data_IF_289928110734
#
_entry.id   IF_289928110734
#
_cell.length_a   1.000
_cell.length_b   1.000
_cell.length_c   1.000
_cell.angle_alpha   90.00
_cell.angle_beta   90.00
_cell.angle_gamma   90.00
#
_symmetry.space_group_name_H-M   'P 1'
#
loop_
_entity.id
_entity.type
_entity.pdbx_description
1 polymer ?
#
# COMPACT_ATOMS: atom_id res chain seq x y z
N UNK A 1 6.96 25.18 -32.28
CA UNK A 1 7.56 25.86 -31.22
C UNK A 1 9.31 25.47 -30.55
N UNK A 2 9.52 25.90 -31.51
CA UNK A 2 11.21 25.59 -31.42
C UNK A 2 11.94 26.00 -30.14
N UNK A 3 11.43 27.19 -29.00
CA UNK A 3 11.01 28.04 -27.89
C UNK A 3 11.25 26.51 -26.35
N UNK A 4 10.23 25.71 -26.59
CA UNK A 4 9.99 24.91 -25.58
C UNK A 4 11.28 23.54 -25.94
N UNK A 5 11.86 23.50 -26.91
CA UNK A 5 13.06 22.54 -27.00
C UNK A 5 14.14 23.09 -26.82
N UNK A 6 14.51 24.26 -26.38
CA UNK A 6 15.72 24.79 -25.84
C UNK A 6 16.24 24.18 -24.35
N UNK A 7 17.36 23.88 -24.00
CA UNK A 7 18.08 23.81 -22.44
C UNK A 7 17.97 24.90 -21.39
N UNK A 8 17.26 26.01 -21.76
CA UNK A 8 17.38 26.78 -21.16
C UNK A 8 15.64 27.28 -20.61
N UNK A 9 14.78 27.11 -21.53
CA UNK A 9 13.04 26.75 -21.53
C UNK A 9 12.62 25.65 -20.45
N UNK A 10 13.48 24.32 -20.79
CA UNK A 10 13.54 23.07 -19.88
C UNK A 10 14.35 23.38 -18.48
N UNK A 11 15.10 24.33 -18.34
CA UNK A 11 15.36 24.46 -16.82
C UNK A 11 14.64 25.10 -16.29
N UNK A 12 14.41 26.48 -16.80
CA UNK A 12 13.19 27.85 -15.86
C UNK A 12 11.31 27.03 -15.65
N UNK A 13 11.35 25.94 -16.87
CA UNK A 13 10.32 25.55 -16.37
C UNK A 13 10.40 24.18 -15.42
N UNK A 14 10.99 23.26 -15.32
CA UNK A 14 11.37 22.50 -13.99
C UNK A 14 11.96 23.17 -12.94
N UNK A 15 12.37 23.98 -13.03
CA UNK A 15 13.05 24.28 -11.70
C UNK A 15 12.54 24.72 -10.68
N UNK A 16 10.95 25.39 -11.07
CA UNK A 16 10.61 25.60 -9.77
C UNK A 16 9.92 24.49 -8.89
N UNK A 17 9.10 23.50 -9.75
CA UNK A 17 8.64 22.27 -9.29
C UNK A 17 9.73 21.55 -8.92
N UNK A 18 11.19 21.63 -9.69
CA UNK A 18 12.44 20.74 -8.30
C UNK A 18 12.58 21.53 -7.25
N UNK A 19 12.27 22.40 -7.32
CA UNK A 19 12.91 23.42 -5.70
C UNK A 19 11.99 23.15 -4.76
N UNK A 20 10.37 23.09 -5.18
CA UNK A 20 9.53 22.78 -4.04
C UNK A 20 9.91 21.32 -3.84
N UNK A 21 10.29 20.34 -4.65
CA UNK A 21 10.42 18.92 -4.64
C UNK A 21 11.34 18.57 -3.28
N UNK A 22 12.44 19.27 -3.83
CA UNK A 22 13.61 19.45 -3.08
C UNK A 22 13.34 19.80 -1.58
N UNK A 23 12.95 21.09 -1.05
CA UNK A 23 13.13 21.58 -0.16
C UNK A 23 11.39 20.66 0.68
N UNK A 24 10.24 20.17 -0.04
CA UNK A 24 9.13 19.47 0.49
C UNK A 24 9.69 17.98 1.09
N UNK A 25 10.19 17.29 0.12
CA UNK A 25 11.25 15.99 0.12
C UNK A 25 12.13 15.56 0.45
N UNK A 26 13.12 16.03 -0.91
CA UNK A 26 14.43 15.36 -0.04
C UNK A 26 15.24 15.84 1.04
N UNK A 27 15.13 17.12 1.23
CA UNK A 27 15.84 18.01 2.75
C UNK A 27 15.73 17.28 3.63
N UNK A 28 13.81 16.67 3.42
CA UNK A 28 13.29 15.56 5.31
C UNK A 28 13.77 14.72 5.08
N UNK A 29 14.56 13.62 4.21
CA UNK A 29 14.92 12.96 4.16
C UNK A 29 16.19 12.83 4.48
N UNK A 30 17.00 13.56 3.87
CA UNK A 30 18.48 13.78 4.15
C UNK A 30 18.36 13.85 5.85
N UNK A 31 17.82 15.29 6.33
CA UNK A 31 17.90 14.93 7.71
C UNK A 31 17.46 13.94 8.72
N UNK A 32 16.39 13.14 8.16
CA UNK A 32 15.95 11.77 8.70
C UNK A 32 16.91 11.09 8.83
N UNK A 33 17.75 11.28 7.68
CA UNK A 33 18.82 10.37 7.62
C UNK A 33 19.82 10.48 8.69
N UNK A 34 20.35 11.78 8.46
CA UNK A 34 21.34 12.51 9.72
C UNK A 34 20.88 12.30 11.05
N UNK A 35 19.75 12.37 11.53
CA UNK A 35 19.21 12.35 12.76
C UNK A 35 19.31 10.88 13.15
N UNK A 36 19.04 9.86 12.22
CA UNK A 36 18.99 8.08 12.13
C UNK A 36 20.34 7.67 12.77
N UNK A 37 21.43 8.59 12.93
CA UNK A 37 22.59 7.98 13.17
C UNK A 37 22.95 8.99 14.86
N UNK A 38 21.94 9.49 15.62
CA UNK A 38 22.01 10.27 16.61
C UNK A 38 20.99 9.63 18.01
N UNK A 39 21.42 10.19 18.85
CA UNK A 39 20.41 9.74 20.16
C UNK A 39 19.71 10.96 20.10
N UNK A 40 19.18 11.81 19.05
CA UNK A 40 18.42 12.48 19.56
C UNK A 40 16.90 12.38 20.07
N UNK A 41 16.23 13.53 21.44
CA UNK A 41 15.19 12.99 21.61
C UNK A 41 14.36 14.30 21.58
N UNK A 42 14.46 15.19 20.39
CA UNK A 42 13.41 15.82 19.96
C UNK A 42 13.86 17.37 21.25
N UNK A 43 14.36 17.37 22.01
CA UNK A 43 15.08 18.42 22.97
C UNK A 43 16.66 18.16 22.68
N UNK A 44 16.86 19.34 22.77
CA UNK A 44 18.57 19.23 23.05
C UNK A 44 19.34 19.67 22.09
N UNK A 45 20.50 19.06 22.54
CA UNK A 45 21.67 18.73 21.61
C UNK A 45 21.63 17.16 20.97
N UNK A 46 21.83 16.63 19.66
CA UNK A 46 21.94 15.69 19.45
C UNK A 46 23.70 14.95 19.18
N UNK A 47 23.78 14.19 19.75
CA UNK A 47 25.18 13.44 19.90
C UNK A 47 25.02 12.27 18.97
N UNK A 48 26.03 11.92 18.04
CA UNK A 48 26.36 11.24 17.18
C UNK A 48 26.71 9.35 17.47
N UNK A 49 25.61 8.94 17.40
CA UNK A 49 25.90 7.46 17.79
C UNK A 49 26.12 6.19 17.06
N UNK A 50 26.54 6.76 15.50
CA UNK A 50 27.03 6.20 14.73
C UNK A 50 25.78 4.97 14.52
N UNK A 51 25.79 3.86 14.24
CA UNK A 51 25.09 2.63 13.97
C UNK A 51 24.08 2.31 15.18
N UNK A 52 24.07 2.26 16.02
CA UNK A 52 23.66 2.17 17.42
C UNK A 52 22.33 1.92 17.09
N UNK A 53 21.62 3.09 17.05
CA UNK A 53 20.32 3.29 16.45
C UNK A 53 19.62 2.07 15.60
N UNK A 54 20.62 1.41 14.85
CA UNK A 54 19.96 0.48 13.95
C UNK A 54 20.00 -1.02 14.19
N UNK A 55 21.61 -1.04 15.12
CA UNK A 55 21.63 -2.62 15.50
C UNK A 55 20.54 -2.41 16.98
N UNK A 56 20.23 -1.61 17.73
CA UNK A 56 18.74 -1.68 18.79
C UNK A 56 17.57 -2.26 17.95
N UNK A 57 17.35 -1.66 16.56
CA UNK A 57 16.37 -2.38 15.62
C UNK A 57 16.29 -3.88 15.92
N UNK A 58 17.25 -4.44 15.40
CA UNK A 58 17.57 -6.14 15.25
C UNK A 58 16.96 -6.71 16.75
N UNK A 59 17.42 -5.69 18.27
CA UNK A 59 17.51 -6.47 19.05
C UNK A 59 15.52 -6.10 19.60
N UNK A 60 15.31 -5.34 19.54
CA UNK A 60 13.74 -4.63 19.61
C UNK A 60 12.26 -5.44 19.14
N UNK A 61 12.01 -6.47 19.94
CA UNK A 61 10.70 -6.76 19.81
C UNK A 61 9.36 -6.01 19.22
N UNK A 62 9.42 -5.34 19.56
CA UNK A 62 8.20 -4.12 19.06
C UNK A 62 8.57 -3.72 17.33
N UNK A 63 10.33 -3.54 17.22
CA UNK A 63 10.23 -3.43 15.63
C UNK A 63 9.86 -4.85 14.83
N UNK A 64 10.25 -6.03 15.42
CA UNK A 64 10.19 -6.88 14.79
C UNK A 64 8.67 -7.68 14.89
N UNK A 65 8.07 -6.96 15.47
CA UNK A 65 6.17 -7.59 15.78
C UNK A 65 6.22 -6.77 14.29
N UNK A 66 6.43 -5.47 14.34
CA UNK A 66 6.09 -4.22 13.37
C UNK A 66 5.99 -4.75 11.82
N UNK A 67 7.43 -5.29 12.00
CA UNK A 67 8.52 -5.63 10.66
C UNK A 67 7.58 -6.90 9.87
N UNK A 68 7.12 -8.18 10.81
CA UNK A 68 6.54 -9.22 10.64
C UNK A 68 5.33 -9.12 10.09
N UNK A 69 4.26 -7.75 10.70
CA UNK A 69 3.12 -7.54 10.52
C UNK A 69 3.23 -6.61 9.52
N UNK A 70 4.11 -5.85 8.86
CA UNK A 70 3.72 -5.01 7.66
C UNK A 70 4.13 -6.44 6.21
N UNK A 71 4.89 -6.91 6.53
CA UNK A 71 4.74 -8.12 5.58
C UNK A 71 3.71 -8.75 5.81
N UNK A 72 3.14 -9.13 6.64
CA UNK A 72 1.94 -9.63 6.63
C UNK A 72 0.65 -9.04 5.80
N UNK A 73 0.64 -7.89 6.21
CA UNK A 73 -0.17 -6.87 5.45
C UNK A 73 0.15 -6.81 4.05
N UNK A 74 1.63 -6.77 3.92
CA UNK A 74 2.33 -7.28 2.31
C UNK A 74 1.38 -7.73 1.48
N UNK A 75 1.95 -9.03 2.04
CA UNK A 75 1.45 -10.24 1.47
C UNK A 75 -0.17 -10.39 0.80
N UNK A 76 -0.59 -10.34 2.37
CA UNK A 76 -2.46 -10.54 2.09
C UNK A 76 -2.69 -9.75 1.11
N UNK A 77 -2.25 -8.15 1.07
CA UNK A 77 -2.80 -7.17 0.38
C UNK A 77 -2.70 -7.35 -1.07
N UNK A 78 -1.31 -7.81 -1.11
CA UNK A 78 -0.92 -7.84 -2.46
C UNK A 78 -1.46 -9.21 -3.19
N UNK A 79 -1.93 -10.09 -2.64
CA UNK A 79 -2.80 -10.88 -3.10
C UNK A 79 -4.12 -10.59 -3.49
N UNK A 80 -4.81 -10.19 -2.25
CA UNK A 80 -6.81 -9.60 -2.49
C UNK A 80 -6.38 -8.43 -3.43
N UNK A 81 -5.72 -7.71 -3.12
CA UNK A 81 -5.81 -6.27 -4.04
C UNK A 81 -5.51 -6.61 -5.64
N UNK A 82 -4.44 -7.30 -5.90
CA UNK A 82 -4.23 -7.65 -7.18
C UNK A 82 -5.09 -8.72 -7.95
N UNK A 83 -5.86 -9.67 -7.23
CA UNK A 83 -6.62 -10.56 -7.63
C UNK A 83 -8.09 -9.79 -7.68
N UNK A 84 -8.28 -9.01 -6.89
CA UNK A 84 -9.86 -8.63 -6.73
C UNK A 84 -9.88 -7.11 -7.94
N UNK A 85 -8.76 -6.78 -7.74
CA UNK A 85 -9.14 -5.37 -8.78
C UNK A 85 -8.76 -5.51 -10.13
N UNK A 86 -8.29 -6.84 -10.37
CA UNK A 86 -8.14 -7.43 -11.70
C UNK A 86 -9.35 -7.92 -12.49
N UNK A 87 -10.09 -8.19 -11.42
CA UNK A 87 -11.41 -8.67 -11.65
C UNK A 87 -12.71 -7.85 -11.73
N UNK A 88 -12.60 -7.00 -10.96
CA UNK A 88 -13.34 -5.94 -10.84
C UNK A 88 -12.64 -4.57 -12.15
N UNK A 89 -11.65 -4.94 -12.74
CA UNK A 89 -11.50 -3.95 -13.98
C UNK A 89 -12.28 -5.03 -15.20
N UNK A 90 -12.33 -6.13 -15.22
CA UNK A 90 -12.89 -7.17 -16.16
C UNK A 90 -14.59 -6.65 -16.19
N UNK A 91 -15.11 -6.88 -14.79
CA UNK A 91 -16.76 -6.39 -14.70
C UNK A 91 -16.45 -4.83 -15.38
N UNK A 92 -15.74 -4.39 -14.67
CA UNK A 92 -15.55 -2.34 -15.61
C UNK A 92 -15.96 -2.06 -16.55
N UNK A 93 -14.93 -3.27 -17.27
CA UNK A 93 -14.76 -2.93 -19.17
C UNK A 93 -16.26 -3.83 -19.49
N UNK A 94 -17.30 -4.44 -19.00
CA UNK A 94 -18.23 -5.06 -19.82
C UNK A 94 -19.42 -4.05 -19.74
N UNK A 95 -19.91 -3.75 -20.93
CA UNK A 95 -21.37 -3.20 -20.90
C UNK A 95 -22.51 -3.54 -20.48
N UNK A 96 -23.04 -3.36 -19.40
CA UNK A 96 -24.07 -3.91 -18.85
C UNK A 96 -24.92 -2.89 -18.18
N UNK A 97 -26.35 -2.43 -18.00
CA UNK A 97 -26.90 -1.61 -17.35
C UNK A 97 -26.45 -1.38 -15.79
N UNK A 98 -26.19 -0.03 -15.49
CA UNK A 98 -25.99 0.16 -14.24
C UNK A 98 -24.30 -0.01 -14.09
N UNK A 99 -23.35 0.03 -15.12
CA UNK A 99 -21.81 -0.17 -15.28
C UNK A 99 -21.29 1.35 -14.86
N UNK A 100 -22.43 2.45 -14.78
CA UNK A 100 -21.85 3.44 -14.48
C UNK A 100 -21.70 3.18 -12.76
N UNK A 101 -22.21 3.13 -12.39
CA UNK A 101 -22.69 2.91 -10.82
C UNK A 101 -21.90 1.90 -10.10
N UNK A 102 -21.98 1.13 -10.57
CA UNK A 102 -21.00 -0.16 -10.33
C UNK A 102 -19.78 0.26 -10.29
N UNK A 103 -19.18 1.06 -11.10
CA UNK A 103 -17.83 1.74 -10.97
C UNK A 103 -17.59 3.09 -9.67
N UNK A 104 -18.96 4.04 -9.75
CA UNK A 104 -19.00 4.75 -8.52
C UNK A 104 -18.94 3.76 -7.48
N UNK A 105 -18.89 2.68 -7.23
CA UNK A 105 -19.76 1.90 -6.05
C UNK A 105 -18.20 1.29 -5.79
N UNK A 106 -17.41 1.00 -6.27
CA UNK A 106 -16.00 0.44 -6.23
C UNK A 106 -15.06 1.43 -5.50
N UNK A 107 -15.22 2.67 -6.48
CA UNK A 107 -14.49 3.61 -6.81
C UNK A 107 -14.54 4.54 -5.05
N UNK A 108 -15.96 4.31 -5.03
CA UNK A 108 -16.09 5.51 -3.45
C UNK A 108 -15.49 5.46 -2.66
N UNK A 109 -14.94 4.13 -1.75
CA UNK A 109 -14.23 4.29 -0.53
C UNK A 109 -12.63 4.55 -1.04
N UNK A 110 -12.19 4.60 -1.77
CA UNK A 110 -10.89 5.06 -2.30
C UNK A 110 -10.90 7.15 -1.92
N UNK A 111 -12.31 7.43 -2.41
CA UNK A 111 -12.05 9.05 -1.93
C UNK A 111 -12.38 9.73 -0.43
N UNK A 112 -12.66 8.18 0.25
CA UNK A 112 -12.88 8.69 1.98
C UNK A 112 -11.58 8.58 2.74
N UNK A 113 -11.34 9.66 3.34
CA UNK A 113 -10.11 9.92 4.15
C UNK A 113 -9.90 8.44 5.13
N UNK A 114 -8.82 8.05 4.96
CA UNK A 114 -8.08 6.19 5.84
C UNK A 114 -8.62 6.67 6.66
N UNK A 115 -8.81 7.49 7.90
CA UNK A 115 -9.10 8.27 9.04
C UNK A 115 -10.32 7.12 9.76
N UNK A 116 -11.51 8.23 8.70
CA UNK A 116 -12.80 7.87 8.59
C UNK A 116 -12.99 6.43 8.57
N UNK A 117 -12.40 5.95 7.51
CA UNK A 117 -12.59 4.28 7.23
C UNK A 117 -11.91 3.36 8.36
N UNK A 118 -10.79 3.94 8.70
CA UNK A 118 -10.47 2.96 10.31
C UNK A 118 -11.41 2.71 11.55
N UNK A 119 -11.99 4.24 11.57
CA UNK A 119 -13.16 4.65 12.83
C UNK A 119 -14.14 3.51 12.19
N UNK A 120 -14.90 3.60 10.91
CA UNK A 120 -16.00 3.28 10.54
C UNK A 120 -15.38 1.34 10.65
N UNK A 121 -14.87 1.32 10.33
CA UNK A 121 -14.22 -0.84 10.08
C UNK A 121 -14.21 -0.83 11.91
N UNK A 122 -13.09 0.12 12.46
CA UNK A 122 -13.00 -0.15 14.11
C UNK A 122 -14.38 -0.72 14.83
N UNK A 123 -15.75 0.05 14.35
CA UNK A 123 -16.60 -0.16 15.10
C UNK A 123 -17.14 -1.57 14.85
N UNK A 124 -17.00 -1.87 13.24
CA UNK A 124 -17.72 -2.77 12.43
C UNK A 124 -17.53 -4.53 12.57
N UNK A 125 -15.62 -3.87 13.33
CA UNK A 125 -14.89 -5.16 13.39
C UNK A 125 -14.98 -5.47 14.91
N UNK A 126 -15.62 -5.03 15.65
CA UNK A 126 -14.81 -4.63 17.32
C UNK A 126 -15.61 -6.21 17.51
N UNK A 127 -14.48 -6.77 18.65
CA UNK A 127 -15.16 -8.24 18.65
C UNK A 127 -16.30 -8.33 19.62
N UNK A 128 -16.76 -7.37 20.51
CA UNK A 128 -17.77 -7.58 21.39
C UNK A 128 -19.26 -6.91 21.24
N UNK A 129 -19.18 -5.77 20.30
CA UNK A 129 -20.24 -5.33 19.58
C UNK A 129 -20.48 -5.22 18.49
N UNK A 130 -19.21 -5.53 17.68
CA UNK A 130 -19.29 -5.18 15.89
C UNK A 130 -20.55 -5.54 15.36
N UNK A 131 -20.48 -5.15 14.07
CA UNK A 131 -21.56 -5.61 13.36
C UNK A 131 -21.41 -7.12 12.71
N UNK A 132 -19.80 -7.59 12.53
CA UNK A 132 -19.69 -8.53 11.97
C UNK A 132 -19.66 -9.92 12.88
N UNK A 133 -19.05 -9.53 14.13
CA UNK A 133 -19.83 -10.51 14.98
C UNK A 133 -21.01 -10.82 15.39
N UNK A 134 -21.90 -9.83 15.45
CA UNK A 134 -23.13 -9.75 15.72
C UNK A 134 -24.17 -10.72 14.45
N UNK A 135 -23.50 -10.46 13.28
CA UNK A 135 -24.68 -11.12 11.95
C UNK A 135 -23.68 -12.71 12.16
N UNK A 136 -22.66 -12.81 11.94
CA UNK A 136 -22.24 -14.09 12.57
C UNK A 136 -22.79 -15.09 13.74
N UNK A 137 -22.85 -14.34 15.03
CA UNK A 137 -23.41 -15.05 15.83
C UNK A 137 -25.06 -15.39 15.55
N UNK A 138 -25.81 -14.58 14.86
CA UNK A 138 -27.25 -14.77 14.75
C UNK A 138 -27.32 -15.87 13.30
N UNK A 139 -26.53 -15.97 12.32
CA UNK A 139 -26.56 -17.08 11.63
C UNK A 139 -26.23 -18.15 12.18
N UNK A 140 -25.46 -18.68 13.29
CA UNK A 140 -24.99 -19.70 13.76
C UNK A 140 -23.96 -20.38 13.97
N UNK A 141 -22.84 -18.93 12.91
CA UNK A 141 -21.40 -19.24 12.30
C UNK A 141 -20.62 -18.61 13.90
N UNK A 142 -20.83 -19.02 15.15
CA UNK A 142 -20.61 -18.28 16.40
C UNK A 142 -18.61 -19.29 15.89
N UNK A 143 -17.99 -19.88 15.59
CA UNK A 143 -16.91 -20.23 15.43
C UNK A 143 -16.07 -18.96 14.69
N UNK A 144 -16.98 -18.42 13.47
CA UNK A 144 -16.11 -17.35 13.02
C UNK A 144 -16.45 -16.00 13.67
N UNK A 145 -17.06 -15.88 14.68
CA UNK A 145 -17.03 -14.61 15.40
C UNK A 145 -15.48 -14.45 16.44
N UNK A 146 -14.68 -13.80 15.55
CA UNK A 146 -13.52 -14.18 15.93
C UNK A 146 -12.94 -12.95 16.29
N UNK A 147 -11.86 -12.14 17.11
CA UNK A 147 -10.91 -10.96 17.38
C UNK A 147 -10.59 -10.57 16.09
N UNK A 148 -11.19 -10.02 15.46
CA UNK A 148 -11.03 -9.39 14.00
C UNK A 148 -9.63 -8.12 13.95
N UNK A 149 -10.04 -7.05 15.27
CA UNK A 149 -9.32 -6.39 15.82
C UNK A 149 -8.76 -6.25 17.46
N UNK A 150 -8.09 -5.78 18.35
CA UNK A 150 -7.31 -6.02 19.33
C UNK A 150 -6.99 -7.63 20.05
N UNK A 151 -6.77 -8.54 18.98
CA UNK A 151 -6.08 -9.62 18.77
C UNK A 151 -4.23 -9.52 18.01
N UNK A 152 -3.73 -10.31 18.62
CA UNK A 152 -2.71 -10.63 18.04
C UNK A 152 -2.57 -11.49 16.43
N UNK A 153 -3.31 -12.17 16.08
CA UNK A 153 -3.27 -13.39 15.67
C UNK A 153 -4.18 -12.74 14.24
N UNK A 154 -5.62 -12.33 14.00
CA UNK A 154 -5.99 -11.36 13.09
C UNK A 154 -6.20 -10.41 12.75
N UNK A 155 -5.30 -8.99 13.67
CA UNK A 155 -5.51 -7.93 13.07
C UNK A 155 -4.51 -7.82 12.10
N UNK A 156 -3.74 -7.90 11.52
CA UNK A 156 -3.01 -8.03 10.05
C UNK A 156 -3.66 -8.39 8.96
N UNK A 157 -4.94 -9.09 9.16
CA UNK A 157 -5.47 -9.48 8.13
C UNK A 157 -6.60 -8.99 7.82
N UNK A 158 -7.12 -8.63 9.33
CA UNK A 158 -8.01 -7.39 9.17
C UNK A 158 -7.78 -6.07 8.18
N UNK A 159 -6.58 -5.31 9.13
CA UNK A 159 -5.97 -4.63 8.21
C UNK A 159 -5.88 -3.59 6.77
N UNK A 160 -5.47 -5.69 6.03
CA UNK A 160 -5.10 -6.01 4.83
C UNK A 160 -6.57 -5.79 4.36
N UNK A 161 -7.28 -6.24 4.68
CA UNK A 161 -8.64 -6.79 4.34
C UNK A 161 -9.32 -5.25 3.78
N UNK A 162 -9.20 -4.68 4.94
CA UNK A 162 -9.97 -2.90 4.98
C UNK A 162 -9.18 -2.28 4.05
N UNK A 163 -7.95 -1.97 4.34
CA UNK A 163 -6.65 -1.35 3.13
C UNK A 163 -7.36 -1.49 1.40
N UNK A 164 -7.40 -3.01 1.44
CA UNK A 164 -7.67 -3.77 -0.15
C UNK A 164 -8.79 -3.39 -0.50
N UNK A 165 -9.99 -2.93 0.37
CA UNK A 165 -11.10 -2.84 0.22
C UNK A 165 -11.57 -1.11 -0.03
N UNK A 166 -10.33 -0.63 0.43
CA UNK A 166 -10.34 0.85 0.50
C UNK A 166 -10.11 1.00 -0.90
N UNK A 167 -9.02 0.98 -1.40
CA UNK A 167 -8.03 0.82 -2.31
C UNK A 167 -8.41 -0.18 -4.21
N UNK A 168 -8.96 -1.02 -3.53
CA UNK A 168 -9.97 -2.00 -4.41
C UNK A 168 -9.94 -0.85 -5.85
N UNK A 169 -10.99 0.18 -5.62
CA UNK A 169 -11.42 0.72 -6.93
C UNK A 169 -10.01 1.47 -7.84
N UNK A 170 -9.58 2.67 -7.33
CA UNK A 170 -8.21 2.67 -7.42
C UNK A 170 -6.96 2.04 -8.62
N UNK A 171 -7.11 0.53 -7.83
CA UNK A 171 -6.22 -0.05 -8.87
C UNK A 171 -6.97 -0.79 -10.16
N UNK A 172 -8.57 -1.12 -9.54
CA UNK A 172 -8.89 -1.59 -10.88
C UNK A 172 -9.47 -0.46 -11.73
N UNK A 173 -9.14 1.06 -11.66
CA UNK A 173 -9.23 1.52 -13.01
C UNK A 173 -7.40 1.46 -13.55
N UNK A 174 -7.02 1.62 -12.61
CA UNK A 174 -5.39 1.29 -13.57
C UNK A 174 -5.84 -0.07 -14.37
N UNK A 175 -6.19 -0.88 -14.09
CA UNK A 175 -6.57 -2.19 -14.91
C UNK A 175 -7.31 -2.31 -15.78
N UNK A 176 -8.07 -1.42 -15.93
CA UNK A 176 -9.58 -0.88 -16.48
C UNK A 176 -8.72 -0.18 -17.42
N UNK A 177 -7.95 0.82 -17.45
CA UNK A 177 -7.20 1.85 -18.21
C UNK A 177 -6.11 0.45 -19.06
N UNK A 178 -5.70 -0.37 -18.34
CA UNK A 178 -4.39 -1.06 -18.62
C UNK A 178 -5.21 -1.84 -20.39
N UNK A 179 -6.56 -2.56 -19.76
CA UNK A 179 -7.26 -3.28 -20.79
C UNK A 179 -7.69 -2.58 -21.72
N UNK A 180 -8.48 -1.38 -21.95
CA UNK A 180 -8.58 -0.79 -22.83
C UNK A 180 -7.50 -0.02 -23.88
N UNK A 181 -6.07 -0.41 -23.20
CA UNK A 181 -5.35 0.34 -24.11
C UNK A 181 -5.02 -1.22 -25.15
N UNK A 182 -4.83 -2.09 -25.23
CA UNK A 182 -4.64 -3.31 -25.89
C UNK A 182 -5.95 -2.96 -26.88
N UNK A 183 -5.25 -3.19 -28.24
CA UNK A 183 -5.85 -2.99 -29.79
C UNK A 183 -7.43 -3.84 -30.11
N UNK A 184 -8.21 -3.13 -30.78
CA UNK A 184 -9.64 -4.14 -30.46
C UNK A 184 -9.14 -5.46 -31.57
N UNK A 185 -8.05 -5.47 -32.78
CA UNK A 185 -8.05 -6.56 -33.73
C UNK A 185 -6.88 -7.60 -33.13
N UNK A 186 -6.68 -7.27 -31.58
CA UNK A 186 -6.10 -8.25 -31.19
C UNK A 186 -7.06 -9.17 -30.68
N UNK A 187 -7.88 -8.80 -30.11
CA UNK A 187 -9.47 -9.18 -29.53
C UNK A 187 -10.30 -10.28 -30.57
N UNK A 188 -10.34 -9.66 -31.76
CA UNK A 188 -11.09 -9.76 -33.17
C UNK A 188 -10.18 -11.46 -34.06
N UNK A 189 -8.81 -10.87 -33.86
CA UNK A 189 -7.97 -11.80 -33.95
C UNK A 189 -8.53 -13.37 -33.57
N UNK A 190 -8.25 -13.22 -32.14
CA UNK A 190 -8.50 -14.27 -30.97
C UNK A 190 -10.34 -14.92 -31.36
N UNK A 191 -11.18 -13.93 -31.61
CA UNK A 191 -12.83 -14.27 -32.31
C UNK A 191 -12.28 -15.49 -33.54
N UNK A 192 -11.40 -15.19 -34.20
CA UNK A 192 -11.47 -15.95 -35.92
C UNK A 192 -10.93 -17.38 -35.63
N UNK A 193 -9.64 -17.23 -34.15
CA UNK A 193 -8.87 -18.47 -34.15
C UNK A 193 -10.09 -19.31 -33.40
N UNK A 194 -11.20 -18.72 -32.69
CA UNK A 194 -11.79 -19.72 -31.98
C UNK A 194 -11.68 -19.87 -30.60
N UNK A 195 -10.83 -18.48 -30.45
CA UNK A 195 -10.73 -18.68 -28.67
C UNK A 195 -11.56 -18.40 -27.57
N UNK A 196 -11.66 -19.38 -26.30
CA UNK A 196 -12.85 -19.33 -25.96
C UNK A 196 -13.05 -18.12 -24.28
N UNK A 197 -13.56 -17.60 -23.96
CA UNK A 197 -13.45 -16.52 -22.88
C UNK A 197 -11.97 -16.58 -21.86
N UNK A 198 -11.43 -17.94 -21.33
CA UNK A 198 -10.40 -18.36 -20.66
C UNK A 198 -9.28 -18.06 -21.21
N UNK A 199 -9.08 -18.91 -22.66
CA UNK A 199 -8.10 -18.81 -23.64
C UNK A 199 -7.77 -17.24 -23.82
N UNK A 200 -8.18 -16.04 -24.56
CA UNK A 200 -8.43 -15.42 -24.08
C UNK A 200 -7.50 -14.18 -22.95
N UNK A 201 -8.05 -14.56 -22.08
CA UNK A 201 -7.74 -13.90 -20.89
C UNK A 201 -6.65 -14.07 -20.48
N UNK A 202 -6.20 -15.69 -20.14
CA UNK A 202 -4.64 -16.34 -20.17
C UNK A 202 -3.54 -15.66 -21.15
N UNK A 203 -4.15 -16.08 -22.54
CA UNK A 203 -2.97 -16.56 -23.88
C UNK A 203 -2.95 -15.25 -23.66
N UNK A 204 -3.92 -14.28 -23.74
CA UNK A 204 -4.11 -12.82 -24.47
C UNK A 204 -3.56 -11.72 -23.32
N UNK A 205 -4.99 -11.26 -22.93
CA UNK A 205 -5.11 -10.29 -21.48
C UNK A 205 -4.21 -10.37 -20.55
N UNK A 206 -3.92 -11.10 -20.01
CA UNK A 206 -2.67 -10.77 -18.92
C UNK A 206 -1.70 -10.66 -19.33
N UNK A 207 -1.00 -11.41 -20.20
CA UNK A 207 0.36 -11.19 -20.62
C UNK A 207 0.44 -9.67 -21.17
N UNK A 208 -0.27 -9.49 -22.20
CA UNK A 208 -0.36 -7.81 -22.22
C UNK A 208 -0.50 -6.76 -21.00
N UNK A 209 -1.02 -7.51 -20.17
CA UNK A 209 -1.18 -6.57 -19.20
C UNK A 209 -0.46 -6.64 -18.04
N UNK A 210 1.11 -6.82 -18.21
CA UNK A 210 2.02 -7.09 -18.09
C UNK A 210 3.02 -5.77 -16.80
N UNK A 211 3.28 -4.97 -17.90
CA UNK A 211 3.27 -3.63 -17.24
C UNK A 211 1.83 -2.90 -16.42
N UNK A 212 1.05 -3.12 -16.61
CA UNK A 212 -0.09 -2.69 -15.58
C UNK A 212 0.06 -3.83 -14.68
N UNK A 213 0.21 -5.31 -14.34
CA UNK A 213 0.86 -5.22 -13.06
C UNK A 213 1.92 -5.34 -12.46
N UNK A 214 2.47 -5.03 -13.29
CA UNK A 214 4.13 -4.02 -12.32
C UNK A 214 4.02 -2.76 -11.73
N UNK A 215 3.03 -1.90 -12.31
CA UNK A 215 2.86 -0.37 -11.63
C UNK A 215 1.84 -0.75 -10.45
N UNK A 216 0.74 -1.63 -10.58
CA UNK A 216 -0.25 -2.31 -9.22
C UNK A 216 0.53 -2.68 -8.35
N UNK A 217 1.27 -3.67 -8.92
CA UNK A 217 2.12 -3.89 -7.14
C UNK A 217 3.32 -3.46 -6.64
N UNK A 218 4.05 -2.33 -7.78
CA UNK A 218 4.54 -1.20 -6.82
C UNK A 218 3.73 -0.40 -6.05
N UNK A 219 2.70 -0.10 -6.59
CA UNK A 219 1.95 0.45 -5.93
C UNK A 219 1.11 0.42 -4.52
N UNK A 220 1.08 -1.00 -4.90
CA UNK A 220 0.58 -1.79 -3.59
C UNK A 220 1.57 -1.65 -2.30
N UNK A 221 3.20 -2.36 -3.03
CA UNK A 221 4.08 -2.00 -1.92
C UNK A 221 4.36 -1.30 -1.17
N UNK A 222 4.36 0.14 -1.79
CA UNK A 222 4.65 1.43 -1.88
C UNK A 222 3.39 2.21 -0.61
N UNK A 223 2.09 1.70 -0.85
CA UNK A 223 0.91 1.86 0.04
C UNK A 223 0.98 1.41 1.32
N UNK A 224 1.50 -0.02 1.36
CA UNK A 224 1.60 -0.61 2.61
C UNK A 224 2.45 -0.24 3.31
N UNK A 225 3.96 0.32 2.87
CA UNK A 225 4.54 0.65 3.34
C UNK A 225 4.17 2.42 4.74
N UNK A 226 3.19 2.96 3.92
CA UNK A 226 2.74 3.92 4.23
C UNK A 226 1.26 4.08 5.41
N UNK A 227 0.85 2.67 5.22
CA UNK A 227 -0.22 2.92 6.48
C UNK A 227 0.15 2.80 7.66
N UNK A 228 -1.11 4.21 8.44
CA UNK A 228 -0.52 4.54 9.08
C UNK A 228 -2.24 5.25 9.98
N UNK A 229 -3.05 5.84 9.20
CA UNK A 229 -4.21 6.03 9.72
C UNK A 229 -4.85 5.26 9.82
N UNK A 230 -5.04 4.23 8.82
CA UNK A 230 -5.75 3.23 9.21
C UNK A 230 -5.68 2.15 10.57
N UNK A 231 -4.32 1.97 11.01
CA UNK A 231 -3.85 1.19 11.92
C UNK A 231 -3.92 2.09 12.85
N UNK A 232 -3.77 3.20 13.35
CA UNK A 232 -3.94 4.30 14.62
C UNK A 232 -5.63 4.69 14.67
N UNK A 233 -6.41 4.32 13.84
CA UNK A 233 -7.89 4.38 14.10
C UNK A 233 -8.53 2.96 14.77
N UNK A 234 -8.42 2.23 14.01
CA UNK A 234 -8.71 0.51 13.63
C UNK A 234 -8.20 0.47 14.97
N UNK A 235 -6.83 0.10 15.86
CA UNK A 235 -6.21 -0.91 16.39
C UNK A 235 -5.22 0.25 17.41
N UNK A 236 -5.25 1.41 17.64
CA UNK A 236 -4.20 2.29 18.26
C UNK A 236 -3.07 1.12 18.11
N UNK A 237 -2.56 0.30 17.32
CA UNK A 237 -1.11 -0.95 17.40
C UNK A 237 -1.77 -1.97 18.58
N UNK A 238 -2.86 -1.58 19.34
CA UNK A 238 -2.76 -2.72 20.43
C UNK A 238 -3.17 -4.47 19.78
N UNK A 239 -3.22 -5.23 21.39
CA UNK A 239 -3.14 -4.73 22.49
C UNK A 239 -1.38 -4.59 22.57
N UNK A 240 -1.24 -4.26 23.97
CA UNK A 240 0.56 -4.02 24.11
C UNK A 240 1.31 -4.16 22.53
N UNK A 241 0.86 -3.18 21.48
CA UNK A 241 1.43 -3.18 20.55
C UNK A 241 2.05 -4.09 19.34
N UNK A 242 0.76 -4.97 19.52
CA UNK A 242 1.04 -6.38 18.90
C UNK A 242 0.30 -6.11 17.54
N UNK A 243 -0.40 -5.00 17.07
CA UNK A 243 -0.75 -4.95 15.82
C UNK A 243 -0.26 -3.57 15.06
N UNK A 244 0.72 -3.32 15.67
CA UNK A 244 1.60 -2.45 14.74
C UNK A 244 2.42 -2.88 13.62
N UNK A 245 2.07 -1.80 12.58
CA UNK A 245 3.05 -1.36 11.16
C UNK A 245 4.26 -0.72 11.66
N UNK A 246 5.54 -1.08 10.93
CA UNK A 246 6.29 -0.23 11.37
C UNK A 246 6.29 1.48 10.97
N UNK A 247 5.44 1.96 10.00
CA UNK A 247 4.80 3.42 10.21
C UNK A 247 4.29 3.64 11.11
N UNK A 248 3.74 2.63 11.75
CA UNK A 248 2.61 3.32 13.37
C UNK A 248 3.68 3.18 14.56
N UNK A 249 4.57 2.04 14.69
CA UNK A 249 5.74 2.03 15.47
C UNK A 249 6.79 3.18 15.64
N UNK A 250 6.69 3.25 14.00
CA UNK A 250 7.63 4.55 14.00
C UNK A 250 6.87 5.86 14.70
N UNK A 251 6.14 6.29 14.11
CA UNK A 251 5.30 7.14 15.05
C UNK A 251 4.91 7.81 16.51
N UNK A 252 4.81 6.04 16.82
CA UNK A 252 4.66 6.32 18.34
C UNK A 252 6.14 6.08 19.16
N UNK A 253 7.13 5.85 18.20
CA UNK A 253 8.49 5.87 18.89
C UNK A 253 8.92 7.32 18.78
N UNK A 254 8.45 8.05 17.54
CA UNK A 254 9.27 9.54 17.50
C UNK A 254 8.23 10.31 18.47
N UNK A 255 7.10 10.50 18.13
CA UNK A 255 5.73 11.50 19.23
C UNK A 255 5.32 10.77 20.58
N UNK A 256 5.55 9.83 21.15
CA UNK A 256 5.03 9.35 22.14
C UNK A 256 6.01 8.79 23.19
N UNK A 257 7.46 8.18 22.59
CA UNK A 257 8.30 7.95 23.50
C UNK A 257 9.17 8.27 23.27
N UNK A 258 9.47 9.73 22.52
CA UNK A 258 10.33 10.66 22.22
C UNK A 258 11.47 10.35 21.86
N UNK A 259 11.47 9.74 21.33
CA UNK A 259 13.12 8.60 20.89
C UNK A 259 13.55 8.83 19.33
N UNK A 260 13.44 10.28 19.05
CA UNK A 260 13.88 10.77 17.58
C UNK A 260 14.71 10.17 16.42
N UNK A 261 15.99 10.27 17.47
CA UNK A 261 16.56 9.71 16.29
C UNK A 261 16.82 7.95 16.09
N UNK A 262 16.39 7.49 17.25
CA UNK A 262 15.78 5.72 16.69
C UNK A 262 14.74 5.71 16.19
N UNK A 263 13.68 6.67 15.87
CA UNK A 263 11.96 6.68 15.31
C UNK A 263 12.54 7.03 13.53
N UNK A 264 13.90 7.87 13.46
CA UNK A 264 14.36 8.49 12.18
C UNK A 264 15.11 7.50 11.57
N UNK A 265 15.59 6.41 12.24
CA UNK A 265 16.26 5.21 11.72
C UNK A 265 15.30 3.80 11.14
N UNK A 266 13.78 4.31 11.93
CA UNK A 266 12.80 3.33 11.41
C UNK A 266 12.04 3.71 10.07
N UNK A 267 12.38 4.89 9.90
CA UNK A 267 11.90 5.83 8.97
C UNK A 267 12.81 5.48 7.94
N UNK A 268 14.31 5.44 7.95
CA UNK A 268 15.13 5.26 7.12
C UNK A 268 15.12 3.41 6.66
N UNK A 269 14.70 2.97 7.71
CA UNK A 269 14.63 0.82 6.92
C UNK A 269 13.28 1.37 6.36
N UNK A 270 11.71 1.89 6.65
CA UNK A 270 10.92 1.65 6.12
C UNK A 270 11.42 2.45 4.36
N UNK A 271 11.93 3.53 4.32
CA UNK A 271 12.26 4.08 2.87
C UNK A 271 13.08 2.45 2.50
N UNK A 272 14.11 2.37 2.63
CA UNK A 272 14.78 1.36 2.22
C UNK A 272 14.02 -0.23 1.86
N UNK A 273 13.17 -0.44 2.52
CA UNK A 273 12.92 -1.88 2.24
C UNK A 273 11.70 -1.30 1.25
N UNK A 274 11.08 -0.43 1.22
CA UNK A 274 9.55 -0.11 0.13
C UNK A 274 10.55 0.18 -0.99
N UNK A 275 12.22 1.00 -1.23
CA UNK A 275 12.61 0.75 -2.65
C UNK A 275 13.55 -0.42 -2.95
N UNK A 276 13.64 -0.95 -1.98
CA UNK A 276 14.32 -2.81 -2.43
C UNK A 276 13.39 -3.40 -2.79
N UNK A 277 11.76 -3.70 -2.40
CA UNK A 277 10.66 -3.94 -2.29
C UNK A 277 10.25 -4.07 -3.99
N UNK A 278 9.86 -2.43 -4.25
CA UNK A 278 10.06 -2.25 -5.30
C UNK A 278 10.89 -2.49 -6.48
N UNK A 279 12.00 -2.44 -6.74
CA UNK A 279 13.22 -2.02 -7.54
C UNK A 279 13.48 -3.76 -7.57
N UNK A 280 13.09 -4.64 -6.90
CA UNK A 280 13.73 -5.99 -6.58
C UNK A 280 12.89 -6.59 -7.32
N UNK A 281 11.44 -6.33 -7.51
CA UNK A 281 10.22 -6.68 -8.39
C UNK A 281 10.45 -6.31 -10.05
N UNK A 282 10.91 -4.79 -9.75
CA UNK A 282 10.81 -4.76 -11.07
C UNK A 282 11.83 -5.36 -12.14
N UNK A 283 13.25 -5.58 -11.45
CA UNK A 283 14.43 -5.55 -12.27
C UNK A 283 13.69 -7.12 -12.36
N UNK A 284 13.56 -8.01 -11.56
CA UNK A 284 13.25 -9.34 -11.74
C UNK A 284 12.41 -10.05 -12.79
N UNK A 285 11.16 -8.95 -12.94
CA UNK A 285 9.95 -9.03 -13.84
C UNK A 285 10.54 -8.34 -15.46
N UNK A 286 11.32 -7.40 -15.92
CA UNK A 286 12.08 -7.05 -16.67
C UNK A 286 12.83 -7.99 -17.32
N UNK A 287 13.83 -8.34 -16.39
CA UNK A 287 14.73 -9.38 -17.10
C UNK A 287 13.95 -10.30 -17.60
N UNK A 288 13.05 -10.94 -17.71
CA UNK A 288 12.35 -11.88 -18.06
C UNK A 288 12.15 -11.48 -20.04
N UNK A 289 12.42 -10.25 -19.75
CA UNK A 289 11.89 -9.57 -21.23
C UNK A 289 12.68 -9.34 -22.06
N UNK A 290 14.19 -10.19 -22.01
CA UNK A 290 15.47 -9.84 -22.36
C UNK A 290 16.18 -11.24 -22.36
N UNK A 291 15.40 -12.07 -22.31
CA UNK A 291 15.53 -13.19 -22.83
C UNK A 291 14.49 -14.31 -23.34
#
# INVERSE_FOLDING_TARGET
MYWLSTKKAKIIMLLPTLMIYAVIIIIPVFIAFYYSFTDYSGLGKASFVGIKNYVAMFHDKLFLIALKNTFLVLLFSVIFLIVGSFMAALLMNKNFHGNAFFKMVIFAPYVIAPIIIGIIWGYILNPNYGLVNSVLRKIGLDMLAIEWIGGTKWSPLSLAIVFTWQVLGFHGTIFLSGIKAIPGDIYEACDIDGANLLQRLFYVTIPMLKETFIINIVLVVTGVFKIYELVYQMTGGGPAHQSELLTSYMYFTVFTSRRYGYGMAIAVAILLLSILGSFSYIKITTRKQRS
#
